data_IF_868033294335
#
_entry.id   IF_868033294335
#
_cell.length_a   1.000
_cell.length_b   1.000
_cell.length_c   1.000
_cell.angle_alpha   90.00
_cell.angle_beta   90.00
_cell.angle_gamma   90.00
#
_symmetry.space_group_name_H-M   'P 1'
#
loop_
_entity.id
_entity.type
_entity.pdbx_description
1 polymer ?
#
# COMPACT_ATOMS: atom_id res chain seq x y z
N UNK A 1 1.03 3.65 -10.75
CA UNK A 1 1.06 4.54 -9.53
C UNK A 1 1.39 4.04 -8.27
N UNK A 2 3.06 3.45 -8.05
CA UNK A 2 2.98 3.03 -6.89
C UNK A 2 3.31 3.32 -5.49
N UNK A 3 2.55 2.61 -4.48
CA UNK A 3 2.28 2.95 -3.30
C UNK A 3 3.32 4.17 -2.62
N UNK A 4 4.74 4.24 -2.94
CA UNK A 4 5.64 5.16 -2.88
C UNK A 4 5.81 6.62 -3.05
N UNK A 5 4.79 6.69 -4.06
CA UNK A 5 4.05 8.32 -4.85
C UNK A 5 3.60 8.55 -3.72
N UNK A 6 2.12 7.90 -3.54
CA UNK A 6 1.26 8.05 -2.53
C UNK A 6 1.79 8.17 -1.02
N UNK A 7 2.35 7.75 -0.21
CA UNK A 7 2.97 7.83 1.05
C UNK A 7 4.01 9.26 1.15
N UNK A 8 4.91 9.13 -0.26
CA UNK A 8 5.76 10.54 -0.15
C UNK A 8 4.72 11.85 -0.60
N UNK A 9 3.57 11.85 -1.18
CA UNK A 9 2.73 12.76 -1.04
C UNK A 9 2.19 13.04 0.05
N UNK A 10 1.68 11.95 1.04
CA UNK A 10 1.03 12.06 2.15
C UNK A 10 1.96 12.70 3.25
N UNK A 11 3.32 11.86 3.16
CA UNK A 11 4.32 12.62 4.34
C UNK A 11 4.18 13.90 3.91
N UNK A 12 4.75 14.56 2.92
CA UNK A 12 4.77 16.44 2.82
C UNK A 12 3.72 16.84 2.84
N UNK A 13 2.07 16.60 2.61
CA UNK A 13 1.00 17.26 3.21
C UNK A 13 1.25 17.29 4.38
N UNK A 14 1.34 15.98 5.72
CA UNK A 14 1.23 15.84 7.15
C UNK A 14 2.43 16.09 7.51
N UNK A 15 3.59 16.90 6.60
CA UNK A 15 4.34 17.80 7.63
C UNK A 15 4.14 19.19 7.72
N UNK A 16 3.12 19.59 6.79
CA UNK A 16 2.52 21.28 7.00
C UNK A 16 1.42 21.08 8.12
N UNK A 17 0.77 19.99 8.81
CA UNK A 17 0.17 20.00 9.76
C UNK A 17 -0.05 20.77 10.93
N UNK A 18 -0.88 21.10 11.26
CA UNK A 18 -0.30 22.04 12.75
C UNK A 18 -0.22 21.12 14.27
N UNK A 19 -0.62 20.22 14.05
CA UNK A 19 -0.15 19.19 15.22
C UNK A 19 1.21 18.89 15.17
N UNK A 20 2.16 18.93 13.89
CA UNK A 20 3.47 18.94 13.53
C UNK A 20 4.37 19.47 13.85
N UNK A 21 3.56 21.32 13.73
CA UNK A 21 4.21 22.48 13.75
C UNK A 21 4.47 22.58 15.48
N UNK A 22 3.35 22.42 16.21
CA UNK A 22 3.27 22.50 17.76
C UNK A 22 4.26 21.12 18.24
N UNK A 23 4.50 20.01 17.60
CA UNK A 23 5.38 18.97 18.45
C UNK A 23 6.32 19.69 18.45
N UNK A 24 6.81 20.27 17.15
CA UNK A 24 8.37 20.59 17.11
C UNK A 24 8.56 21.65 17.65
N UNK A 25 7.75 23.09 18.17
CA UNK A 25 7.43 23.97 19.17
C UNK A 25 7.65 23.89 20.37
N UNK A 26 7.50 22.47 20.75
CA UNK A 26 7.05 21.80 21.85
C UNK A 26 8.87 20.80 22.21
N UNK A 27 9.72 21.11 21.34
CA UNK A 27 11.03 20.43 21.36
C UNK A 27 10.88 18.87 20.95
N UNK A 28 9.80 18.60 20.32
CA UNK A 28 10.05 16.82 19.70
C UNK A 28 10.91 16.81 19.08
N UNK A 29 12.28 15.75 18.74
CA UNK A 29 12.68 15.38 17.87
C UNK A 29 11.83 14.89 16.46
N UNK A 30 12.66 15.31 15.53
CA UNK A 30 12.76 15.18 14.42
C UNK A 30 12.20 13.61 13.76
N UNK A 31 12.89 12.67 14.59
CA UNK A 31 12.96 11.27 14.28
C UNK A 31 11.40 10.86 15.03
N UNK A 32 11.37 11.24 16.09
CA UNK A 32 10.01 11.00 16.62
C UNK A 32 9.12 11.71 16.06
N UNK A 33 8.79 12.59 15.65
CA UNK A 33 7.70 13.18 14.76
C UNK A 33 7.64 12.51 13.58
N UNK A 34 8.67 12.43 13.08
CA UNK A 34 8.21 11.29 11.82
C UNK A 34 7.80 10.24 11.96
N UNK A 35 8.29 9.45 12.75
CA UNK A 35 7.76 7.89 12.59
C UNK A 35 7.14 7.62 13.87
N UNK A 36 6.37 8.56 14.93
CA UNK A 36 5.11 8.94 15.35
C UNK A 36 3.93 9.14 15.05
N UNK A 37 4.13 10.56 14.65
CA UNK A 37 3.28 11.12 13.70
C UNK A 37 3.08 11.22 12.35
N UNK A 38 3.88 11.57 11.76
CA UNK A 38 3.60 11.74 10.52
C UNK A 38 4.15 10.35 9.14
N UNK A 39 4.67 9.31 9.70
CA UNK A 39 4.54 8.50 8.56
C UNK A 39 3.25 7.27 9.02
N UNK A 40 2.47 7.28 10.31
CA UNK A 40 1.70 6.57 10.52
C UNK A 40 0.39 7.17 9.61
N UNK A 41 0.38 8.31 9.71
CA UNK A 41 -0.90 9.38 9.06
C UNK A 41 -0.53 9.08 8.13
N UNK A 42 0.72 9.52 7.03
CA UNK A 42 0.59 9.09 5.55
C UNK A 42 0.52 7.71 4.74
N UNK A 43 0.36 6.58 5.79
CA UNK A 43 0.25 5.79 5.58
C UNK A 43 -1.66 5.01 5.09
N UNK A 44 -1.85 5.46 5.63
CA UNK A 44 -3.71 5.67 6.07
C UNK A 44 -4.51 5.31 4.13
N UNK A 45 -3.55 6.25 3.52
CA UNK A 45 -4.11 6.32 1.86
C UNK A 45 -3.60 4.72 1.73
N UNK A 46 -2.28 4.69 1.77
CA UNK A 46 -2.04 3.40 1.27
C UNK A 46 -2.29 2.40 1.48
N UNK A 47 -2.98 2.24 3.24
CA UNK A 47 -3.73 0.61 3.55
C UNK A 47 -5.54 0.63 3.07
N UNK A 48 -5.68 2.12 2.51
CA UNK A 48 -7.40 2.26 2.08
C UNK A 48 -6.97 1.51 0.49
N UNK A 49 -6.29 1.70 -0.01
CA UNK A 49 -6.28 1.26 -1.74
C UNK A 49 -5.41 -0.09 -2.24
N UNK A 50 -4.46 -0.93 -0.51
CA UNK A 50 -3.78 -2.11 -1.10
C UNK A 50 -5.09 -2.78 -1.16
N UNK A 51 -6.14 -3.55 -0.62
CA UNK A 51 -7.31 -4.28 -1.44
C UNK A 51 -7.37 -4.49 -2.41
N UNK A 52 -8.08 -2.62 -2.72
CA UNK A 52 -8.15 -2.96 -4.03
C UNK A 52 -6.83 -3.43 -4.88
N UNK A 53 -5.69 -2.99 -4.99
CA UNK A 53 -4.63 -3.30 -5.50
C UNK A 53 -4.27 -4.87 -5.16
N UNK A 54 -4.33 -5.18 -4.27
CA UNK A 54 -4.91 -7.12 -4.05
C UNK A 54 -5.18 -7.38 -4.26
N UNK A 55 -6.46 -7.28 -4.74
CA UNK A 55 -8.05 -7.99 -5.95
C UNK A 55 -7.54 -7.77 -7.33
N UNK A 56 -7.21 -6.78 -7.76
CA UNK A 56 -6.69 -6.48 -8.98
C UNK A 56 -5.56 -7.40 -9.43
N UNK A 57 -4.54 -8.01 -8.42
CA UNK A 57 -3.34 -8.81 -8.59
C UNK A 57 -3.82 -10.03 -8.67
N UNK A 58 -4.59 -10.54 -7.84
CA UNK A 58 -5.71 -11.79 -8.03
C UNK A 58 -5.92 -12.60 -9.08
N UNK A 59 -6.70 -11.27 -9.73
CA UNK A 59 -7.36 -11.67 -10.80
C UNK A 59 -6.56 -11.41 -12.12
N UNK A 60 -5.50 -10.85 -11.97
CA UNK A 60 -4.38 -10.79 -13.14
C UNK A 60 -3.88 -12.31 -12.68
N UNK A 61 -3.75 -12.80 -11.84
CA UNK A 61 -2.85 -14.08 -11.57
C UNK A 61 -3.78 -15.28 -12.20
N UNK A 62 -5.44 -15.17 -11.50
CA UNK A 62 -6.01 -16.03 -12.29
C UNK A 62 -6.69 -15.98 -13.90
N UNK A 63 -6.23 -15.06 -14.29
CA UNK A 63 -6.45 -14.93 -15.80
C UNK A 63 -5.10 -15.35 -16.32
N UNK A 64 -3.66 -14.90 -15.87
CA UNK A 64 -2.50 -16.07 -16.49
C UNK A 64 -2.94 -17.05 -16.03
N UNK A 65 -3.42 -18.02 -15.04
CA UNK A 65 -3.54 -19.19 -14.88
C UNK A 65 -4.19 -19.75 -15.99
N UNK A 66 -5.41 -19.24 -15.54
CA UNK A 66 -6.44 -19.85 -17.22
C UNK A 66 -5.85 -19.63 -18.25
N UNK A 67 -4.82 -18.64 -18.85
CA UNK A 67 -4.18 -18.50 -20.29
C UNK A 67 -2.78 -19.51 -20.32
N UNK A 68 -2.43 -20.77 -19.32
CA UNK A 68 -1.45 -21.18 -19.13
C UNK A 68 0.07 -20.44 -18.85
N UNK A 69 -0.17 -19.49 -18.57
CA UNK A 69 0.83 -18.82 -18.21
C UNK A 69 1.25 -18.18 -17.13
N UNK A 70 0.75 -19.13 -16.03
CA UNK A 70 0.69 -18.78 -14.42
C UNK A 70 1.00 -19.97 -14.05
N UNK A 71 0.43 -20.42 -12.61
CA UNK A 71 1.11 -21.43 -11.86
C UNK A 71 1.49 -22.48 -12.76
N UNK A 72 2.50 -23.44 -12.17
CA UNK A 72 2.78 -24.66 -12.82
C UNK A 72 1.45 -25.72 -12.99
N UNK A 73 1.32 -26.27 -13.77
CA UNK A 73 0.34 -27.27 -14.35
C UNK A 73 -0.05 -28.74 -13.15
N UNK A 74 -1.05 -28.87 -12.22
CA UNK A 74 -1.14 -29.50 -11.28
C UNK A 74 -1.26 -28.86 -10.10
N UNK A 75 -1.47 -27.56 -10.40
CA UNK A 75 -1.27 -26.75 -8.90
C UNK A 75 -2.79 -26.66 -8.56
N UNK A 76 -2.81 -26.19 -7.34
CA UNK A 76 -4.68 -25.77 -6.73
C UNK A 76 -4.34 -24.30 -7.03
N UNK A 77 -4.92 -23.81 -8.11
CA UNK A 77 -4.79 -22.39 -8.99
C UNK A 77 -6.40 -22.50 -8.94
N UNK A 78 -6.81 -21.21 -8.73
CA UNK A 78 -8.45 -20.83 -8.99
C UNK A 78 -9.06 -20.72 -10.59
N UNK A 79 -7.38 -20.60 -11.69
CA UNK A 79 -7.97 -20.22 -12.95
C UNK A 79 -7.91 -21.77 -13.66
N UNK A 80 -7.01 -22.42 -12.92
CA UNK A 80 -6.91 -24.31 -12.96
C UNK A 80 -8.43 -24.95 -12.90
N UNK A 81 -9.16 -24.33 -11.88
CA UNK A 81 -10.22 -25.41 -11.62
C UNK A 81 -11.66 -24.31 -12.31
N UNK A 82 -11.54 -23.35 -12.95
CA UNK A 82 -11.88 -22.62 -13.41
C UNK A 82 -12.00 -23.08 -15.06
N UNK A 83 -10.85 -24.24 -15.60
CA UNK A 83 -10.82 -24.60 -17.39
C UNK A 83 -10.91 -25.93 -17.27
N UNK A 84 -11.44 -26.58 -16.10
CA UNK A 84 -12.19 -28.58 -15.74
C UNK A 84 -13.47 -27.89 -16.15
#
# INVERSE_FOLDING_TARGET
MGFVGVVRAEFLRCRNFDYVKAARVMGMGDRRIMFKHILPNAMVATMTFMPLVLSGSVTTLVGLDFLGFGLPPGSASLGEILAQ
#
